data_IF_323615245802
#
_entry.id   IF_323615245802
#
_cell.length_a   1.000
_cell.length_b   1.000
_cell.length_c   1.000
_cell.angle_alpha   90.00
_cell.angle_beta   90.00
_cell.angle_gamma   90.00
#
_symmetry.space_group_name_H-M   'P 1'
#
loop_
_entity.id
_entity.type
_entity.pdbx_description
1 polymer ?
#
# COMPACT_ATOMS: atom_id res chain seq x y z
N UNK A 1 18.31 13.90 -4.62
CA UNK A 1 16.77 13.81 -3.86
C UNK A 1 16.62 12.82 -3.38
N UNK A 2 16.37 12.87 -1.60
CA UNK A 2 16.85 11.84 -0.99
C UNK A 2 16.34 10.26 -1.14
N UNK A 3 17.53 9.47 -0.65
CA UNK A 3 17.62 7.49 -0.89
C UNK A 3 16.79 7.06 -0.09
N UNK A 4 15.58 8.20 0.23
CA UNK A 4 14.18 7.44 1.17
C UNK A 4 13.90 5.91 0.59
N UNK A 5 13.96 5.02 0.95
CA UNK A 5 13.46 3.80 1.17
C UNK A 5 12.36 4.10 1.54
N UNK A 6 10.79 3.71 0.09
CA UNK A 6 9.73 3.88 0.75
C UNK A 6 8.89 2.48 0.69
N UNK A 7 8.11 1.56 1.59
CA UNK A 7 7.41 0.76 1.93
C UNK A 7 6.20 1.19 1.22
N UNK A 8 5.26 -0.23 0.93
CA UNK A 8 3.99 -0.24 0.07
C UNK A 8 3.52 -1.23 -0.59
N UNK A 9 2.44 -1.38 -0.75
CA UNK A 9 1.45 -2.20 -1.38
C UNK A 9 1.73 -2.50 -3.32
N UNK A 10 2.28 -3.89 -3.76
CA UNK A 10 2.10 -3.42 -5.55
C UNK A 10 0.55 -3.22 -5.89
N UNK A 11 0.34 -2.43 -6.50
CA UNK A 11 -0.83 -2.06 -6.76
C UNK A 11 -1.56 -3.26 -8.04
N UNK A 12 -0.34 -2.50 -9.01
CA UNK A 12 -0.22 -3.41 -10.17
C UNK A 12 1.22 -3.61 -11.09
N UNK A 13 1.25 -4.53 -12.00
CA UNK A 13 3.00 -4.87 -12.61
C UNK A 13 2.37 -5.39 -13.49
N UNK A 14 3.02 -4.65 -15.09
CA UNK A 14 2.95 -4.70 -16.04
C UNK A 14 4.05 -4.86 -16.82
N UNK A 15 4.10 -5.11 -18.17
CA UNK A 15 5.04 -5.09 -19.37
C UNK A 15 4.47 -3.87 -20.11
N UNK A 16 5.62 -3.25 -20.59
CA UNK A 16 5.81 -1.84 -21.87
C UNK A 16 6.46 -2.08 -22.38
N UNK A 17 6.69 -1.91 -24.18
CA UNK A 17 7.69 -1.85 -24.63
C UNK A 17 7.77 -0.46 -24.77
N UNK A 18 8.69 0.17 -24.48
CA UNK A 18 9.69 1.90 -25.23
C UNK A 18 10.60 1.56 -25.98
N UNK A 19 10.47 2.54 -27.28
CA UNK A 19 11.43 2.50 -27.96
C UNK A 19 12.16 3.43 -27.84
N UNK A 20 13.77 3.47 -27.48
CA UNK A 20 14.87 4.45 -27.20
C UNK A 20 16.00 4.24 -28.16
N UNK A 21 16.09 5.30 -29.17
CA UNK A 21 17.15 5.40 -29.89
C UNK A 21 17.27 3.62 -31.21
N UNK A 22 16.22 3.68 -31.61
CA UNK A 22 15.96 2.77 -32.77
C UNK A 22 15.97 1.14 -32.40
N UNK A 23 15.87 1.09 -30.77
CA UNK A 23 16.06 -0.29 -29.85
C UNK A 23 15.07 -0.51 -29.36
N UNK A 24 14.20 -1.74 -29.50
CA UNK A 24 12.87 -1.54 -28.81
C UNK A 24 13.58 -2.04 -27.27
N UNK A 25 13.13 -1.76 -26.10
CA UNK A 25 13.40 -1.89 -24.73
C UNK A 25 12.43 -2.09 -24.03
N UNK A 26 11.86 -3.66 -22.92
CA UNK A 26 10.90 -4.18 -22.33
C UNK A 26 11.22 -3.52 -20.88
N UNK A 27 10.23 -3.15 -20.76
CA UNK A 27 10.13 -2.07 -19.22
C UNK A 27 9.33 -2.61 -18.24
N UNK A 28 9.67 -3.30 -16.95
CA UNK A 28 8.43 -3.58 -16.01
C UNK A 28 8.07 -2.57 -15.03
N UNK A 29 7.23 -2.18 -15.54
CA UNK A 29 6.11 -1.32 -14.70
C UNK A 29 5.41 -1.66 -13.35
N UNK A 30 6.06 -1.09 -12.42
CA UNK A 30 4.99 -1.59 -11.22
C UNK A 30 4.55 -0.28 -10.52
N UNK A 31 3.93 -0.58 -10.11
CA UNK A 31 2.81 0.78 -9.04
C UNK A 31 2.25 0.25 -8.11
N UNK A 32 3.34 0.72 -7.00
CA UNK A 32 3.22 0.96 -5.35
C UNK A 32 2.16 1.98 -4.98
N UNK A 33 1.29 1.69 -4.18
CA UNK A 33 0.57 1.95 -3.30
C UNK A 33 0.83 2.34 -2.11
N UNK A 34 1.27 3.43 -1.56
CA UNK A 34 2.01 4.38 -0.91
C UNK A 34 1.18 4.73 0.19
N UNK A 35 0.80 4.75 1.44
CA UNK A 35 0.17 5.72 2.68
C UNK A 35 1.08 6.59 3.21
N UNK A 36 0.63 7.20 3.16
CA UNK A 36 1.89 9.02 3.38
C UNK A 36 1.05 9.93 4.19
N UNK A 37 1.49 10.48 5.45
CA UNK A 37 0.89 11.25 6.01
C UNK A 37 1.18 13.33 5.54
N UNK A 38 0.32 13.82 5.09
CA UNK A 38 0.69 15.10 4.93
C UNK A 38 0.55 16.28 5.64
N UNK A 39 0.87 16.13 6.94
CA UNK A 39 0.23 17.02 8.15
C UNK A 39 -0.91 17.29 8.29
N UNK A 40 -2.22 16.45 7.97
CA UNK A 40 -3.44 16.80 8.09
C UNK A 40 -4.00 15.38 7.74
N UNK A 41 -3.49 14.34 7.25
CA UNK A 41 -3.98 12.89 7.21
C UNK A 41 -3.14 12.01 6.29
N UNK A 42 -3.93 10.68 6.51
CA UNK A 42 -3.02 9.78 5.56
C UNK A 42 -3.84 9.70 4.48
N UNK A 43 -2.96 9.80 3.26
CA UNK A 43 -3.43 9.45 1.74
C UNK A 43 -2.80 8.59 1.27
N UNK A 44 -3.48 8.50 0.32
CA UNK A 44 -2.93 6.97 -0.91
C UNK A 44 -2.35 7.79 -1.54
N UNK A 45 -1.01 7.62 -1.68
CA UNK A 45 -0.51 8.06 -2.74
C UNK A 45 0.07 6.57 -3.48
N UNK A 46 0.61 7.05 -5.30
CA UNK A 46 0.92 5.97 -6.23
C UNK A 46 2.26 6.42 -6.61
N UNK A 47 3.51 5.68 -6.26
CA UNK A 47 4.53 5.70 -6.74
C UNK A 47 4.90 4.56 -8.17
N UNK A 48 5.57 5.00 -8.73
CA UNK A 48 5.79 4.03 -10.04
C UNK A 48 7.56 3.91 -10.50
N UNK A 49 7.51 2.43 -10.44
CA UNK A 49 8.76 2.22 -10.47
C UNK A 49 8.78 1.17 -11.77
N UNK A 50 10.31 1.69 -13.19
CA UNK A 50 10.29 1.11 -13.63
C UNK A 50 11.55 -0.05 -13.56
N UNK A 51 11.47 -1.18 -14.09
CA UNK A 51 12.95 -1.85 -14.16
C UNK A 51 13.05 -2.63 -15.37
N UNK A 52 13.88 -2.17 -16.27
CA UNK A 52 14.33 -2.55 -17.83
C UNK A 52 14.85 -3.43 -17.40
N UNK A 53 14.20 -4.44 -18.79
CA UNK A 53 14.95 -6.05 -18.84
C UNK A 53 16.90 -5.55 -18.98
N UNK A 54 17.56 -6.59 -18.82
CA UNK A 54 18.59 -6.99 -18.05
C UNK A 54 18.80 -7.98 -18.46
N UNK A 55 20.10 -8.19 -19.51
CA UNK A 55 20.69 -9.47 -19.65
C UNK A 55 21.41 -10.26 -18.60
N UNK A 56 21.55 -11.72 -18.29
CA UNK A 56 21.75 -12.37 -17.31
C UNK A 56 21.38 -12.17 -15.92
N UNK A 57 22.39 -12.45 -15.09
CA UNK A 57 21.87 -12.03 -13.19
C UNK A 57 21.87 -10.66 -12.79
N UNK A 58 21.05 -10.42 -12.10
CA UNK A 58 21.36 -9.24 -11.36
C UNK A 58 21.12 -9.42 -9.64
N UNK A 59 21.83 -8.70 -8.98
CA UNK A 59 21.64 -8.81 -7.27
C UNK A 59 20.23 -8.40 -7.11
N UNK A 60 19.43 -8.34 -6.15
CA UNK A 60 18.35 -8.30 -6.00
C UNK A 60 17.92 -6.52 -5.35
N UNK A 61 18.91 -6.80 -3.95
CA UNK A 61 19.80 -5.13 -3.94
C UNK A 61 19.75 -4.14 -5.08
N UNK A 62 19.64 -4.47 -6.26
CA UNK A 62 20.04 -3.78 -7.42
C UNK A 62 18.58 -3.28 -8.21
N UNK A 63 17.73 -4.05 -7.40
CA UNK A 63 16.68 -3.64 -8.17
C UNK A 63 15.94 -2.59 -7.65
N UNK A 64 15.39 -1.48 -8.39
CA UNK A 64 14.90 -0.40 -7.93
C UNK A 64 13.11 -0.87 -6.77
N UNK A 65 12.96 -2.07 -7.20
CA UNK A 65 11.67 -2.17 -6.17
C UNK A 65 12.11 -3.72 -5.61
N UNK A 66 11.97 -3.78 -4.38
CA UNK A 66 12.71 -5.63 -3.74
C UNK A 66 11.61 -5.74 -2.79
N UNK A 67 11.03 -7.28 -2.72
CA UNK A 67 10.47 -7.94 -1.64
C UNK A 67 10.57 -6.77 -0.39
N UNK A 68 9.88 -6.89 0.69
CA UNK A 68 10.21 -6.62 2.05
C UNK A 68 10.79 -7.53 2.79
N UNK A 69 10.94 -9.14 2.41
CA UNK A 69 11.47 -9.96 2.95
C UNK A 69 13.34 -10.18 2.73
N UNK A 70 13.87 -9.21 1.65
CA UNK A 70 14.87 -9.29 1.15
C UNK A 70 15.55 -7.92 1.53
N UNK A 71 14.55 -6.75 1.87
CA UNK A 71 14.96 -5.77 2.35
C UNK A 71 16.06 -5.55 3.12
N UNK A 72 16.87 -4.92 3.33
CA UNK A 72 18.52 -5.09 4.39
C UNK A 72 18.21 -4.36 5.62
N UNK A 73 17.68 -2.99 5.44
CA UNK A 73 16.29 -2.89 6.65
C UNK A 73 14.75 -2.86 6.76
N UNK A 74 14.76 -4.67 6.54
CA UNK A 74 13.35 -4.73 6.40
C UNK A 74 12.54 -4.68 7.86
N UNK A 75 13.39 -4.71 9.31
CA UNK A 75 12.88 -4.53 10.34
C UNK A 75 13.00 -3.14 10.84
N UNK A 76 13.89 -1.93 10.60
CA UNK A 76 13.78 -0.71 10.44
C UNK A 76 12.55 0.22 9.62
N UNK A 77 12.36 -0.53 8.44
CA UNK A 77 10.91 -0.21 7.68
C UNK A 77 9.63 -1.07 8.33
N UNK A 78 9.21 -2.17 8.63
CA UNK A 78 8.32 -2.56 10.00
C UNK A 78 8.44 -1.12 11.34
N UNK A 79 9.48 -1.10 12.12
CA UNK A 79 9.53 0.06 12.64
C UNK A 79 8.71 1.16 12.58
N UNK A 80 9.31 1.82 11.47
CA UNK A 80 8.89 2.98 11.48
C UNK A 80 7.30 3.05 10.61
N UNK A 81 6.44 1.85 10.02
CA UNK A 81 5.17 2.02 9.80
C UNK A 81 4.51 1.64 11.01
N UNK A 82 5.24 0.76 12.21
CA UNK A 82 4.43 0.60 13.33
C UNK A 82 4.32 1.93 13.63
N UNK A 83 5.37 3.04 13.99
CA UNK A 83 5.45 4.45 14.62
C UNK A 83 4.43 5.47 13.82
N UNK A 84 4.60 5.21 12.49
CA UNK A 84 3.45 5.79 11.89
C UNK A 84 2.36 5.26 11.92
N UNK A 85 1.90 4.64 12.30
CA UNK A 85 0.36 4.20 12.86
C UNK A 85 0.06 4.12 14.24
N UNK A 86 1.08 4.36 15.10
CA UNK A 86 0.87 4.99 16.48
C UNK A 86 0.54 6.40 16.11
N UNK A 87 1.58 6.96 15.42
CA UNK A 87 1.19 8.44 15.13
C UNK A 87 -0.37 8.94 14.90
N UNK A 88 -0.74 8.24 13.60
CA UNK A 88 -1.75 8.13 13.11
C UNK A 88 -2.90 7.82 14.33
N UNK A 89 -2.84 7.04 15.31
CA UNK A 89 -3.77 6.88 16.57
C UNK A 89 -4.11 8.21 17.35
N UNK A 90 -3.11 8.60 17.60
CA UNK A 90 -2.74 9.76 18.41
C UNK A 90 -3.21 11.05 18.02
N UNK A 91 -3.21 11.24 16.49
CA UNK A 91 -3.78 12.29 16.04
C UNK A 91 -5.28 12.02 15.63
N UNK A 92 -5.98 10.96 15.57
CA UNK A 92 -7.28 10.37 15.48
C UNK A 92 -7.99 10.45 16.49
N UNK A 93 -7.46 11.09 17.94
CA UNK A 93 -8.40 11.07 19.19
C UNK A 93 -10.20 11.80 19.00
N UNK A 94 -10.57 10.79 19.09
CA UNK A 94 -12.33 11.42 19.28
C UNK A 94 -12.80 9.94 17.78
N UNK A 95 -12.13 9.43 17.45
CA UNK A 95 -12.43 8.18 16.39
C UNK A 95 -11.79 7.19 17.09
N UNK A 96 -12.52 5.67 17.38
CA UNK A 96 -11.67 5.00 18.02
C UNK A 96 -11.32 3.32 16.77
N UNK A 97 -10.09 3.01 16.40
CA UNK A 97 -10.30 1.96 15.77
C UNK A 97 -9.24 0.94 15.99
N UNK A 98 -10.26 -0.14 15.53
CA UNK A 98 -9.66 -1.78 16.02
C UNK A 98 -9.17 -2.23 15.45
N UNK A 99 -8.42 -3.69 15.32
CA UNK A 99 -8.51 -4.27 14.26
C UNK A 99 -9.54 -5.38 14.26
N UNK A 100 -10.30 -5.84 13.67
CA UNK A 100 -11.45 -6.79 13.60
C UNK A 100 -11.57 -7.97 12.51
N UNK A 101 -11.65 -9.17 13.33
CA UNK A 101 -11.70 -10.25 12.08
C UNK A 101 -12.64 -11.19 12.45
N UNK A 102 -13.72 -11.26 11.69
CA UNK A 102 -15.02 -11.66 12.13
C UNK A 102 -16.18 -11.21 10.98
N UNK A 103 -17.66 -11.81 11.03
CA UNK A 103 -18.51 -11.42 10.52
C UNK A 103 -19.14 -9.55 10.71
N UNK A 104 -19.19 -9.07 9.52
CA UNK A 104 -19.96 -7.75 9.66
C UNK A 104 -21.06 -7.70 9.16
N UNK A 105 -22.02 -7.25 10.15
CA UNK A 105 -23.44 -6.99 9.62
C UNK A 105 -23.67 -5.97 8.90
N UNK A 106 -24.18 -5.70 7.87
CA UNK A 106 -24.36 -4.34 6.95
C UNK A 106 -26.05 -4.12 5.96
N UNK A 107 -26.36 -3.08 6.36
CA UNK A 107 -27.65 -3.12 5.74
C UNK A 107 -27.31 -2.31 4.02
N UNK A 108 -27.52 -3.09 2.70
CA UNK A 108 -27.65 -2.48 1.90
C UNK A 108 -28.97 -2.15 0.50
N UNK A 109 -28.72 -1.44 -0.09
CA UNK A 109 -29.89 -1.17 -0.63
C UNK A 109 -29.82 -2.13 -1.73
N UNK A 110 -30.98 -2.85 -2.26
CA UNK A 110 -31.13 -3.66 -3.26
C UNK A 110 -32.56 -3.12 -4.33
N UNK A 111 -32.46 -3.00 -5.09
CA UNK A 111 -33.86 -2.47 -5.73
C UNK A 111 -34.67 -1.78 -5.37
N UNK A 112 -34.06 -0.73 -4.44
CA UNK A 112 -35.24 0.09 -3.47
C UNK A 112 -35.55 -0.75 -2.08
N UNK A 113 -35.54 -1.82 -1.98
CA UNK A 113 -35.53 -2.59 -0.93
C UNK A 113 -33.94 -2.60 0.11
N UNK A 114 -34.34 -2.38 1.49
CA UNK A 114 -32.81 -2.77 2.59
C UNK A 114 -33.21 -4.30 2.81
N UNK A 115 -31.35 -4.82 2.91
CA UNK A 115 -31.49 -6.05 2.68
C UNK A 115 -30.57 -5.86 3.46
N UNK A 116 -30.25 -6.99 4.47
CA UNK A 116 -29.25 -7.35 5.07
C UNK A 116 -28.10 -8.27 4.44
N UNK A 117 -26.63 -7.51 4.75
CA UNK A 117 -25.57 -8.06 3.73
C UNK A 117 -24.87 -8.68 4.71
N UNK A 118 -24.24 -10.05 5.31
CA UNK A 118 -22.96 -10.35 6.33
C UNK A 118 -22.17 -10.28 5.60
N UNK A 119 -20.85 -10.17 5.71
CA UNK A 119 -19.28 -10.45 4.67
C UNK A 119 -18.75 -10.58 6.11
N UNK A 120 -17.48 -11.38 5.49
CA UNK A 120 -16.22 -11.50 6.39
C UNK A 120 -15.46 -10.40 5.95
N UNK A 121 -15.62 -9.78 7.49
CA UNK A 121 -14.46 -8.54 7.54
C UNK A 121 -12.98 -9.29 8.61
N UNK A 122 -11.90 -9.01 7.35
CA UNK A 122 -10.57 -8.99 8.19
C UNK A 122 -9.73 -7.83 7.70
N UNK A 123 -9.38 -7.12 8.94
CA UNK A 123 -8.99 -5.56 8.91
C UNK A 123 -9.21 -4.53 9.75
N UNK A 124 -9.06 -3.12 9.85
CA UNK A 124 -9.51 -2.02 10.43
C UNK A 124 -11.03 -1.76 10.37
N UNK A 125 -11.70 -1.62 11.49
CA UNK A 125 -12.97 -1.14 11.34
C UNK A 125 -13.03 0.33 12.66
N UNK A 126 -13.77 1.08 12.36
CA UNK A 126 -13.97 2.58 12.87
C UNK A 126 -15.25 2.59 13.60
N UNK A 127 -14.98 2.41 15.10
CA UNK A 127 -15.99 2.53 16.04
C UNK A 127 -16.27 4.03 16.45
N UNK A 128 -17.53 4.89 16.28
CA UNK A 128 -17.81 5.82 15.97
C UNK A 128 -18.00 5.69 18.01
N UNK A 129 -17.93 6.43 18.53
CA UNK A 129 -18.71 6.41 20.18
C UNK A 129 -19.00 7.64 20.05
N UNK A 130 -20.29 7.57 19.76
CA UNK A 130 -21.17 9.11 20.39
C UNK A 130 -21.31 9.10 21.89
N UNK A 131 -20.99 10.38 21.97
CA UNK A 131 -21.75 10.95 23.62
C UNK A 131 -23.27 10.59 23.75
#
# INVERSE_FOLDING_TARGET
MSDQQIGGTISSAKVKVERSNKKEVLIFQIKIKVVDYDGHGFKYCSVTRNIEEFEGDRNFFDLPVVSLDYAEKSNYLKGLINENGKLFFDLAKGTHYKSYEGSLIRWKQVGGCLVVETIKANGRVMINQQP
#
